data_IF_034775397962
#
_entry.id   IF_034775397962
#
_cell.length_a   1.000
_cell.length_b   1.000
_cell.length_c   1.000
_cell.angle_alpha   90.00
_cell.angle_beta   90.00
_cell.angle_gamma   90.00
#
_symmetry.space_group_name_H-M   'P 1'
#
loop_
_entity.id
_entity.type
_entity.pdbx_description
1 polymer ?
#
# COMPACT_ATOMS: atom_id res chain seq x y z
N UNK A 1 52.89 -23.73 -65.87
CA UNK A 1 51.68 -22.58 -65.60
C UNK A 1 50.59 -23.71 -65.03
N UNK A 2 50.97 -23.07 -63.33
CA UNK A 2 50.80 -23.68 -62.25
C UNK A 2 49.73 -22.55 -61.66
N UNK A 3 48.02 -22.65 -61.64
CA UNK A 3 46.89 -22.31 -61.16
C UNK A 3 46.96 -22.76 -59.60
N UNK A 4 46.82 -21.58 -58.50
CA UNK A 4 46.94 -21.85 -57.61
C UNK A 4 45.04 -21.82 -56.94
N UNK A 5 44.45 -22.55 -56.55
CA UNK A 5 43.04 -22.27 -56.16
C UNK A 5 43.06 -22.32 -54.31
N UNK A 6 42.96 -20.79 -54.11
CA UNK A 6 42.64 -20.54 -53.06
C UNK A 6 41.48 -20.51 -52.58
N UNK A 7 41.09 -21.42 -51.25
CA UNK A 7 40.23 -21.79 -50.43
C UNK A 7 39.47 -20.26 -49.52
N UNK A 8 38.48 -20.19 -50.14
CA UNK A 8 37.37 -19.29 -48.91
C UNK A 8 37.16 -19.99 -48.19
N UNK A 9 37.05 -19.87 -46.61
CA UNK A 9 36.63 -20.40 -45.56
C UNK A 9 35.85 -19.67 -45.15
N UNK A 10 34.42 -19.89 -45.06
CA UNK A 10 33.35 -19.43 -44.36
C UNK A 10 33.21 -19.68 -43.06
N UNK A 11 33.47 -18.68 -42.34
CA UNK A 11 33.43 -18.68 -40.78
C UNK A 11 31.72 -18.18 -40.60
N UNK A 12 30.88 -19.26 -39.98
CA UNK A 12 29.54 -19.07 -39.42
C UNK A 12 29.45 -18.61 -38.21
N UNK A 13 29.28 -17.11 -37.98
CA UNK A 13 29.50 -16.96 -36.73
C UNK A 13 27.92 -17.17 -36.10
N UNK A 14 28.07 -18.35 -35.15
CA UNK A 14 26.42 -18.27 -34.41
C UNK A 14 26.31 -17.06 -33.56
N UNK A 15 25.31 -16.36 -33.95
CA UNK A 15 24.37 -15.79 -32.75
C UNK A 15 23.41 -16.18 -32.11
N UNK A 16 24.29 -16.58 -30.64
CA UNK A 16 23.62 -16.90 -29.94
C UNK A 16 22.54 -15.89 -29.32
N UNK A 17 21.29 -15.66 -29.76
CA UNK A 17 20.04 -15.17 -29.08
C UNK A 17 19.94 -15.06 -27.83
N UNK A 18 20.33 -14.07 -27.00
CA UNK A 18 20.28 -14.04 -25.58
C UNK A 18 18.52 -14.43 -25.46
N UNK A 19 17.43 -14.91 -25.27
CA UNK A 19 16.74 -15.13 -25.04
C UNK A 19 16.60 -14.80 -23.49
N UNK A 20 15.96 -13.44 -23.35
CA UNK A 20 16.15 -12.41 -22.11
C UNK A 20 15.28 -13.85 -20.90
N UNK A 21 15.87 -14.45 -20.14
CA UNK A 21 15.51 -15.13 -18.70
C UNK A 21 14.57 -14.13 -18.48
N UNK A 22 13.06 -14.15 -18.28
CA UNK A 22 11.97 -13.99 -17.57
C UNK A 22 12.62 -14.47 -16.27
N UNK A 23 12.61 -13.26 -15.30
CA UNK A 23 12.39 -14.09 -14.20
C UNK A 23 11.02 -14.91 -13.74
N UNK A 24 11.74 -15.61 -12.98
CA UNK A 24 10.70 -16.99 -11.98
C UNK A 24 10.09 -15.98 -11.38
N UNK A 25 8.58 -16.33 -11.76
CA UNK A 25 7.51 -15.98 -10.93
C UNK A 25 7.71 -16.25 -8.90
N UNK A 26 7.77 -15.41 -8.21
CA UNK A 26 8.05 -15.18 -6.74
C UNK A 26 7.63 -16.44 -6.04
N UNK A 27 8.28 -17.26 -4.85
CA UNK A 27 7.41 -18.47 -4.21
C UNK A 27 7.26 -17.97 -3.03
N UNK A 28 7.07 -16.55 -2.68
CA UNK A 28 6.60 -16.04 -1.23
C UNK A 28 6.68 -14.43 -1.29
N UNK A 29 6.21 -13.87 -0.43
CA UNK A 29 6.13 -12.24 -0.03
C UNK A 29 6.64 -12.06 0.85
N UNK A 30 7.41 -11.43 1.09
CA UNK A 30 7.84 -10.96 2.91
C UNK A 30 7.56 -9.15 2.85
N UNK A 31 6.64 -9.16 3.97
CA UNK A 31 5.55 -8.26 4.35
C UNK A 31 6.08 -7.67 5.56
N UNK A 32 6.51 -6.61 5.06
CA UNK A 32 7.24 -5.23 6.64
C UNK A 32 5.97 -4.24 7.12
N UNK A 33 5.25 -4.44 8.05
CA UNK A 33 4.73 -3.54 8.83
C UNK A 33 5.50 -2.20 9.50
N UNK A 34 5.36 -0.66 9.17
CA UNK A 34 6.09 0.04 9.14
C UNK A 34 5.27 0.90 10.65
N UNK A 35 3.67 1.06 10.41
CA UNK A 35 3.38 1.89 11.23
C UNK A 35 1.95 2.33 10.03
N UNK A 36 0.51 2.67 10.84
CA UNK A 36 -0.51 3.44 10.15
C UNK A 36 -0.91 2.16 9.53
N UNK A 37 -1.06 2.23 7.89
CA UNK A 37 -1.49 1.15 7.03
C UNK A 37 0.00 1.28 5.78
N UNK A 38 1.39 1.61 6.78
CA UNK A 38 2.04 1.54 5.68
C UNK A 38 2.72 -0.08 5.34
N UNK A 39 2.82 -0.44 4.50
CA UNK A 39 3.15 -1.65 4.66
C UNK A 39 4.47 -2.04 3.08
N UNK A 40 5.56 -2.29 3.65
CA UNK A 40 6.44 -2.80 2.52
C UNK A 40 6.39 -4.13 2.22
N UNK A 41 6.06 -4.38 0.85
CA UNK A 41 5.96 -5.73 0.18
C UNK A 41 7.32 -6.50 -0.74
N UNK A 42 8.35 -7.59 -0.42
CA UNK A 42 9.26 -7.84 -1.11
C UNK A 42 8.77 -8.94 -1.46
N UNK A 43 8.79 -8.74 -3.38
CA UNK A 43 8.53 -10.20 -3.66
C UNK A 43 9.10 -10.41 -5.36
N UNK A 44 9.88 -11.36 -5.05
CA UNK A 44 11.09 -11.32 -6.64
C UNK A 44 11.24 -10.23 -6.83
N UNK A 45 11.21 -9.50 -8.20
CA UNK A 45 12.31 -8.37 -8.43
C UNK A 45 10.95 -6.83 -8.04
N UNK A 46 10.11 -7.51 -7.52
CA UNK A 46 9.34 -6.05 -6.83
C UNK A 46 9.62 -5.86 -5.59
N UNK A 47 9.45 -4.61 -5.61
CA UNK A 47 9.56 -4.23 -4.01
C UNK A 47 8.85 -2.70 -4.06
N UNK A 48 7.39 -2.95 -3.40
CA UNK A 48 6.54 -2.26 -3.24
C UNK A 48 6.03 -1.69 -1.70
N UNK A 49 5.69 -0.19 -1.77
CA UNK A 49 5.32 0.25 -0.50
C UNK A 49 4.09 0.69 -0.94
N UNK A 50 3.36 0.11 -0.12
CA UNK A 50 1.83 0.97 0.18
C UNK A 50 1.83 2.02 1.38
N UNK A 51 1.07 3.01 0.83
CA UNK A 51 0.72 4.21 1.48
C UNK A 51 2.74 4.88 1.69
N UNK A 52 3.34 4.59 2.75
CA UNK A 52 5.02 5.38 3.23
C UNK A 52 4.66 6.23 3.97
N UNK A 53 3.48 6.29 4.55
CA UNK A 53 3.98 7.68 5.60
C UNK A 53 4.69 7.68 6.49
N UNK A 54 5.99 8.30 6.84
CA UNK A 54 6.76 8.43 7.74
C UNK A 54 6.53 9.86 8.27
N UNK A 55 6.39 11.01 7.65
CA UNK A 55 6.23 12.12 8.43
C UNK A 55 5.09 12.72 8.88
N UNK A 56 5.13 12.57 9.66
CA UNK A 56 4.35 13.05 11.44
C UNK A 56 3.67 14.24 11.18
N UNK A 57 3.22 15.02 10.77
CA UNK A 57 2.00 15.78 10.89
C UNK A 57 1.41 16.54 12.12
N UNK A 58 1.69 17.37 13.12
CA UNK A 58 1.11 17.37 14.86
C UNK A 58 0.00 17.28 14.66
N UNK A 59 -0.69 16.59 15.90
CA UNK A 59 -2.47 16.81 15.91
C UNK A 59 -2.92 18.31 16.16
N UNK A 60 -2.03 18.75 16.96
CA UNK A 60 -2.06 20.26 16.66
C UNK A 60 -2.51 21.03 15.32
N UNK A 61 -2.20 20.56 14.58
CA UNK A 61 -2.58 20.82 12.84
C UNK A 61 -3.53 21.10 12.40
N UNK A 62 -4.28 19.80 13.03
CA UNK A 62 -6.06 19.62 12.99
C UNK A 62 -6.65 19.56 13.51
N UNK A 63 -6.58 20.00 15.37
CA UNK A 63 -7.24 20.09 16.09
C UNK A 63 -7.37 21.40 16.92
N UNK A 64 -6.10 22.01 16.87
CA UNK A 64 -6.21 23.63 17.36
C UNK A 64 -6.34 24.27 16.68
N UNK A 65 -6.69 24.89 15.16
CA UNK A 65 -7.35 25.52 14.90
C UNK A 65 -8.69 26.16 14.75
N UNK A 66 -9.44 24.82 15.31
CA UNK A 66 -10.99 24.64 14.97
C UNK A 66 -11.80 23.92 13.75
N UNK A 67 -10.80 23.51 13.09
CA UNK A 67 -11.08 22.69 11.56
C UNK A 67 -11.02 21.56 11.96
N UNK A 68 -10.89 20.86 12.67
CA UNK A 68 -10.85 18.91 13.19
C UNK A 68 -9.94 18.41 11.76
N UNK A 69 -10.09 17.19 11.93
CA UNK A 69 -9.53 16.96 10.14
C UNK A 69 -9.97 17.48 8.93
N UNK A 70 -10.86 18.37 8.67
CA UNK A 70 -11.54 18.97 8.06
C UNK A 70 -10.54 19.46 7.02
N UNK A 71 -9.37 20.56 8.12
CA UNK A 71 -8.98 21.58 7.67
C UNK A 71 -7.42 21.99 7.90
N UNK A 72 -6.64 21.88 7.24
CA UNK A 72 -5.31 22.41 8.22
C UNK A 72 -4.71 23.75 7.26
N UNK A 73 -5.28 24.96 7.65
CA UNK A 73 -4.61 26.21 7.21
C UNK A 73 -2.91 26.21 6.94
N UNK A 74 -1.89 25.43 7.96
CA UNK A 74 -0.93 25.30 7.51
C UNK A 74 -0.09 24.80 6.59
N UNK A 75 0.88 24.90 5.83
CA UNK A 75 1.53 24.28 4.93
C UNK A 75 2.78 23.14 5.50
N UNK A 76 2.56 22.00 5.14
CA UNK A 76 3.46 21.54 5.95
C UNK A 76 4.72 20.60 4.51
N UNK A 77 5.85 20.54 4.53
CA UNK A 77 6.68 19.91 3.71
C UNK A 77 6.77 17.98 4.35
N UNK A 78 7.28 17.49 3.12
CA UNK A 78 8.00 15.85 3.75
C UNK A 78 8.99 16.15 4.74
N UNK A 79 9.09 15.09 5.24
CA UNK A 79 10.56 14.77 6.69
C UNK A 79 11.25 14.15 5.88
N UNK A 80 12.01 14.50 4.73
CA UNK A 80 13.15 13.82 3.38
C UNK A 80 13.75 13.00 4.23
N UNK A 81 14.29 13.74 5.00
CA UNK A 81 15.45 12.96 6.06
C UNK A 81 14.98 11.20 7.47
N UNK A 82 13.89 11.76 7.81
CA UNK A 82 13.55 10.45 7.99
C UNK A 82 12.90 9.27 6.95
N UNK A 83 12.40 10.14 5.71
CA UNK A 83 12.29 8.74 4.70
C UNK A 83 13.55 8.23 4.44
N UNK A 84 14.53 9.13 3.94
CA UNK A 84 15.58 8.80 3.95
C UNK A 84 16.08 7.76 4.77
N UNK A 85 16.03 7.77 5.62
CA UNK A 85 16.67 7.26 6.56
C UNK A 85 15.79 5.83 6.60
N UNK A 86 14.71 5.79 6.88
CA UNK A 86 13.65 4.26 6.69
C UNK A 86 14.05 3.60 5.24
N UNK A 87 14.47 4.64 3.80
CA UNK A 87 14.79 3.93 2.62
C UNK A 87 16.40 3.27 2.54
N UNK A 88 17.46 4.18 3.41
CA UNK A 88 18.57 3.02 3.77
C UNK A 88 19.00 1.86 5.07
N UNK A 89 17.83 1.85 5.63
CA UNK A 89 17.51 0.71 6.53
C UNK A 89 16.80 -0.29 5.51
N UNK A 90 16.30 0.10 4.75
CA UNK A 90 15.54 -0.85 4.13
C UNK A 90 16.57 -1.22 2.92
N UNK A 91 17.93 -0.92 2.69
CA UNK A 91 18.83 -1.08 1.48
C UNK A 91 18.94 -0.36 0.42
N UNK A 92 18.43 0.68 0.87
CA UNK A 92 18.53 1.85 -0.19
C UNK A 92 17.56 1.80 -1.63
N UNK A 93 17.55 2.53 -2.52
CA UNK A 93 16.78 2.92 -3.53
C UNK A 93 16.53 1.93 -4.46
N UNK A 94 17.62 0.83 -4.63
CA UNK A 94 17.07 -0.55 -5.97
C UNK A 94 15.95 -0.99 -4.98
N UNK A 95 15.88 -1.08 -3.68
CA UNK A 95 14.92 -1.76 -2.88
C UNK A 95 13.49 -1.04 -3.01
N UNK A 96 13.18 -0.14 -3.35
CA UNK A 96 11.43 0.23 -3.82
C UNK A 96 11.68 0.77 -4.97
N UNK A 97 10.48 -0.04 -5.93
CA UNK A 97 10.07 0.17 -7.24
C UNK A 97 8.99 0.77 -7.49
N UNK A 98 8.15 0.56 -6.86
CA UNK A 98 6.78 0.62 -7.03
C UNK A 98 5.69 1.33 -5.63
N UNK A 99 5.34 2.42 -5.93
CA UNK A 99 4.44 2.60 -4.42
C UNK A 99 3.04 2.92 -4.85
N UNK A 100 2.11 2.03 -3.71
CA UNK A 100 0.50 1.87 -4.02
C UNK A 100 0.35 3.00 -2.94
N UNK A 101 -0.98 3.91 -3.20
CA UNK A 101 -2.01 4.69 -1.94
C UNK A 101 -3.08 4.19 -2.11
N UNK A 102 -3.57 3.92 -1.09
CA UNK A 102 -5.02 3.10 -0.65
C UNK A 102 -5.77 4.29 -0.95
N UNK A 103 -5.30 5.64 -0.34
CA UNK A 103 -6.27 6.82 -0.92
C UNK A 103 -5.21 8.18 -0.42
N UNK A 104 -5.89 9.36 -1.10
CA UNK A 104 -5.16 10.32 -1.15
C UNK A 104 -5.15 11.64 0.19
N UNK A 105 -5.52 10.80 1.33
CA UNK A 105 -5.28 11.96 2.60
C UNK A 105 -4.08 11.61 3.39
N UNK A 106 -3.55 12.91 4.09
CA UNK A 106 -2.19 12.81 4.39
C UNK A 106 -1.22 11.68 5.01
N UNK A 107 -1.77 10.83 5.84
CA UNK A 107 -1.26 9.65 6.85
C UNK A 107 -0.99 8.56 5.24
N UNK A 108 -1.44 8.61 4.21
CA UNK A 108 -1.13 7.85 3.24
C UNK A 108 -0.48 8.38 2.22
N UNK A 109 -1.10 9.52 2.02
CA UNK A 109 -0.03 9.84 0.77
C UNK A 109 0.98 11.40 0.56
N UNK A 110 1.35 11.67 2.00
CA UNK A 110 2.41 12.94 1.74
C UNK A 110 3.33 12.75 1.32
N UNK A 111 4.12 11.47 1.86
CA UNK A 111 5.34 11.11 1.26
C UNK A 111 5.76 10.21 -0.08
N UNK A 112 4.63 10.21 -0.56
CA UNK A 112 4.45 9.35 -1.63
C UNK A 112 6.02 10.23 -2.75
N UNK A 113 5.50 11.37 -3.24
CA UNK A 113 6.28 12.21 -3.71
C UNK A 113 7.95 11.91 -3.72
N UNK A 114 7.77 12.04 -2.38
CA UNK A 114 9.21 11.85 -1.19
C UNK A 114 10.14 10.65 -2.05
N UNK A 115 9.21 9.64 -1.35
CA UNK A 115 9.84 7.92 -1.94
C UNK A 115 10.20 7.82 -3.29
N UNK A 116 9.10 8.57 -4.18
CA UNK A 116 8.96 8.22 -5.67
C UNK A 116 10.35 9.29 -6.16
N UNK A 117 10.41 10.33 -5.61
CA UNK A 117 11.97 10.94 -5.61
C UNK A 117 13.22 10.41 -5.37
N UNK A 118 13.14 9.89 -4.19
CA UNK A 118 14.71 9.41 -3.51
C UNK A 118 14.98 7.74 -4.67
N UNK A 119 13.68 7.30 -5.07
CA UNK A 119 13.53 5.85 -5.35
C UNK A 119 13.67 5.43 -6.78
N UNK A 120 13.06 7.04 -7.46
CA UNK A 120 12.60 6.49 -9.18
C UNK A 120 11.61 6.27 -9.16
N UNK A 121 10.66 5.37 -8.40
CA UNK A 121 9.51 4.56 -8.29
C UNK A 121 8.38 4.89 -8.76
N UNK A 122 7.82 4.19 -9.60
CA UNK A 122 6.69 4.68 -10.39
C UNK A 122 5.24 4.45 -9.18
N UNK A 123 4.18 5.42 -9.33
CA UNK A 123 3.00 5.52 -8.30
C UNK A 123 2.06 4.59 -8.93
N UNK A 124 1.11 3.89 -8.25
CA UNK A 124 -0.74 3.61 -8.28
C UNK A 124 -1.06 4.13 -7.26
N UNK A 125 -2.18 5.01 -7.92
CA UNK A 125 -2.94 5.56 -6.38
C UNK A 125 -4.40 6.38 -7.33
N UNK A 126 -4.71 6.98 -6.48
CA UNK A 126 -6.09 7.76 -6.75
C UNK A 126 -5.63 9.04 -8.26
N UNK A 127 -6.67 9.12 -8.84
CA UNK A 127 -6.08 10.94 -9.69
C UNK A 127 -5.27 12.01 -8.78
N UNK A 128 -6.20 11.84 -7.44
CA UNK A 128 -5.73 12.66 -6.39
C UNK A 128 -4.93 12.90 -6.12
N UNK A 129 -3.93 11.69 -6.08
CA UNK A 129 -2.53 11.58 -5.54
C UNK A 129 -1.52 11.40 -6.75
N UNK A 130 -2.07 11.39 -8.05
CA UNK A 130 -0.95 11.60 -8.99
C UNK A 130 -1.00 13.51 -8.91
N UNK A 131 -1.93 13.91 -9.08
CA UNK A 131 -1.66 15.58 -8.53
C UNK A 131 -1.14 16.03 -7.75
N UNK A 132 -1.30 15.41 -5.90
CA UNK A 132 -0.17 15.78 -4.98
C UNK A 132 1.19 15.91 -5.56
N UNK A 133 1.28 14.41 -6.01
CA UNK A 133 2.72 13.72 -7.13
C UNK A 133 3.38 15.29 -7.76
N UNK A 134 2.30 15.60 -8.41
CA UNK A 134 2.88 16.22 -9.42
C UNK A 134 3.10 17.42 -8.37
N UNK A 135 2.20 18.19 -7.85
CA UNK A 135 2.57 19.64 -7.10
C UNK A 135 3.65 19.35 -6.60
N UNK A 136 4.28 18.23 -6.04
CA UNK A 136 5.79 17.87 -5.47
C UNK A 136 7.06 17.63 -6.65
N UNK A 137 6.31 18.18 -7.85
CA UNK A 137 7.11 17.96 -9.27
C UNK A 137 7.73 16.54 -9.69
N UNK A 138 6.82 15.56 -9.43
CA UNK A 138 6.81 14.31 -10.21
C UNK A 138 6.38 14.13 -11.12
N UNK A 139 6.95 14.10 -12.57
CA UNK A 139 6.31 13.40 -13.57
C UNK A 139 4.94 13.10 -13.75
N UNK A 140 3.72 13.65 -14.27
CA UNK A 140 2.62 12.96 -14.38
C UNK A 140 2.78 11.09 -14.88
N UNK A 141 3.88 10.96 -15.85
CA UNK A 141 3.89 9.65 -16.50
C UNK A 141 4.59 9.00 -15.72
N UNK A 142 5.18 9.31 -14.35
CA UNK A 142 5.05 8.50 -13.21
C UNK A 142 4.41 8.10 -12.39
N UNK A 143 3.11 8.76 -12.36
CA UNK A 143 2.09 8.11 -11.73
C UNK A 143 0.69 7.65 -12.40
N UNK A 144 0.25 6.52 -12.32
CA UNK A 144 -1.28 6.08 -12.90
C UNK A 144 -2.36 5.78 -11.68
N UNK A 145 -3.32 7.00 -12.03
CA UNK A 145 -4.55 7.13 -11.38
C UNK A 145 -5.48 5.45 -11.84
N UNK A 146 -5.65 4.78 -10.71
CA UNK A 146 -6.75 4.07 -10.59
C UNK A 146 -8.04 4.07 -10.47
N UNK A 147 -9.31 3.56 -10.75
CA UNK A 147 -10.36 3.91 -10.38
C UNK A 147 -11.12 2.77 -9.65
N UNK A 148 -10.85 1.30 -9.90
CA UNK A 148 -11.59 0.23 -9.60
C UNK A 148 -12.04 -0.49 -10.36
N UNK A 149 -11.63 -2.23 -10.33
CA UNK A 149 -11.98 -3.17 -11.54
C UNK A 149 -10.79 -3.10 -12.79
N UNK A 150 -9.49 -2.64 -12.23
CA UNK A 150 -8.85 -2.73 -12.84
C UNK A 150 -7.84 -4.20 -12.89
N UNK A 151 -7.29 -5.02 -13.20
CA UNK A 151 -6.49 -5.85 -13.26
C UNK A 151 -5.15 -5.76 -14.33
N UNK A 152 -3.72 -5.26 -13.51
CA UNK A 152 -2.64 -5.15 -13.18
C UNK A 152 -1.74 -6.42 -13.19
N UNK A 153 -1.36 -6.56 -14.27
CA UNK A 153 0.21 -7.45 -14.04
C UNK A 153 1.52 -6.90 -13.98
N UNK A 154 1.87 -6.86 -12.34
CA UNK A 154 3.50 -6.47 -11.94
C UNK A 154 4.43 -7.11 -12.61
N UNK A 155 4.58 -8.28 -12.50
CA UNK A 155 5.46 -9.31 -13.00
C UNK A 155 5.34 -10.54 -13.34
N UNK A 156 5.98 -11.25 -13.49
CA UNK A 156 5.68 -12.52 -13.81
C UNK A 156 4.85 -12.94 -12.72
N UNK A 157 4.03 -13.80 -13.12
CA UNK A 157 2.91 -14.67 -11.85
C UNK A 157 2.33 -13.61 -10.91
N UNK A 158 2.77 -12.44 -11.27
CA UNK A 158 2.28 -11.66 -9.91
C UNK A 158 1.03 -10.34 -10.52
N UNK A 159 -0.44 -10.47 -10.48
CA UNK A 159 -1.49 -9.71 -10.34
C UNK A 159 -1.89 -9.55 -9.49
N UNK A 160 -2.29 -7.81 -9.64
CA UNK A 160 -2.94 -7.41 -8.91
C UNK A 160 -3.94 -6.47 -9.59
N UNK A 161 -5.33 -6.86 -9.04
CA UNK A 161 -6.60 -6.40 -8.95
C UNK A 161 -7.29 -5.17 -8.03
N UNK A 162 -7.40 -3.86 -8.72
CA UNK A 162 -7.65 -2.73 -7.84
C UNK A 162 -9.03 -2.93 -7.65
N UNK A 163 -9.84 -2.79 -6.48
CA UNK A 163 -10.79 -2.77 -5.97
C UNK A 163 -11.20 -1.52 -5.32
N UNK A 164 -12.35 -0.63 -6.08
CA UNK A 164 -12.73 0.05 -5.61
C UNK A 164 -13.58 0.27 -3.92
N UNK A 165 -13.10 0.89 -2.74
CA UNK A 165 -13.52 0.75 -1.84
C UNK A 165 -13.97 1.91 -0.87
N UNK A 166 -14.54 2.06 0.65
CA UNK A 166 -14.64 2.86 1.14
C UNK A 166 -13.70 3.66 2.18
N UNK A 167 -13.82 4.64 2.99
CA UNK A 167 -13.34 5.32 4.06
C UNK A 167 -13.88 5.26 4.93
N UNK A 168 -12.51 4.98 6.64
CA UNK A 168 -13.08 4.90 7.88
C UNK A 168 -14.15 5.98 8.09
N UNK A 169 -15.12 6.16 8.88
CA UNK A 169 -15.63 6.48 9.76
C UNK A 169 -17.04 6.62 9.43
N UNK A 170 -18.18 7.17 10.54
CA UNK A 170 -19.04 7.34 9.67
C UNK A 170 -19.44 8.25 9.18
N UNK A 171 -20.23 8.43 8.01
CA UNK A 171 -20.80 9.45 7.04
C UNK A 171 -21.49 10.72 7.74
N UNK A 172 -22.37 10.24 8.27
CA UNK A 172 -23.40 11.36 9.20
C UNK A 172 -22.30 12.06 10.32
N UNK A 173 -21.27 11.38 10.79
CA UNK A 173 -21.06 12.20 11.67
C UNK A 173 -19.47 12.91 11.61
N UNK A 174 -19.33 12.18 10.45
CA UNK A 174 -17.42 12.79 9.72
C UNK A 174 -18.00 12.74 8.41
N UNK A 175 -18.85 13.89 7.36
CA UNK A 175 -18.98 13.83 6.73
C UNK A 175 -17.34 13.83 5.54
N UNK A 176 -16.84 15.23 5.79
CA UNK A 176 -15.94 15.97 4.82
C UNK A 176 -14.88 14.77 5.25
N UNK A 177 -14.68 13.95 5.75
CA UNK A 177 -13.28 12.93 5.75
C UNK A 177 -14.06 11.84 4.82
N UNK A 178 -14.98 11.46 5.07
CA UNK A 178 -15.31 9.94 4.32
C UNK A 178 -16.37 11.11 2.76
N UNK A 179 -16.65 12.10 2.53
CA UNK A 179 -16.86 12.02 1.20
C UNK A 179 -15.87 11.63 -0.10
N UNK A 180 -16.26 11.20 -1.17
CA UNK A 180 -15.49 10.80 -1.85
C UNK A 180 -14.74 11.76 -3.14
N UNK A 181 -13.86 13.02 -2.64
CA UNK A 181 -13.97 13.52 -3.22
C UNK A 181 -12.67 13.72 -4.18
N UNK A 182 -12.35 14.32 -5.25
CA UNK A 182 -11.11 14.08 -5.96
C UNK A 182 -10.83 15.88 -6.54
N UNK A 183 -9.41 15.96 -6.03
CA UNK A 183 -8.83 17.25 -6.74
C UNK A 183 -8.81 17.21 -8.36
N UNK A 184 -9.10 18.10 -8.95
CA UNK A 184 -9.28 18.70 -10.12
C UNK A 184 -8.18 19.40 -11.12
N UNK A 185 -7.44 19.90 -10.23
CA UNK A 185 -6.16 20.33 -10.26
C UNK A 185 -5.19 19.87 -8.95
N UNK A 186 -3.49 20.61 -10.03
CA UNK A 186 -2.59 20.27 -9.46
C UNK A 186 -2.94 21.25 -8.12
N UNK A 187 -2.39 21.21 -7.10
CA UNK A 187 -1.89 21.68 -5.69
C UNK A 187 -1.05 22.25 -5.61
N UNK A 188 -1.25 24.36 -5.51
CA UNK A 188 -0.08 25.20 -5.54
C UNK A 188 0.56 25.10 -4.12
N UNK A 189 1.64 24.54 -3.87
CA UNK A 189 2.38 24.31 -2.88
C UNK A 189 2.61 25.79 -2.34
N UNK A 190 3.14 26.07 -1.10
CA UNK A 190 2.60 27.33 -0.27
C UNK A 190 4.16 28.40 -1.04
N UNK A 191 4.00 29.67 -1.45
CA UNK A 191 4.99 30.27 -2.21
C UNK A 191 6.37 30.32 -1.08
N UNK A 192 6.05 30.51 0.13
CA UNK A 192 7.09 30.91 1.41
C UNK A 192 7.92 29.22 1.81
N UNK A 193 7.20 28.21 2.16
CA UNK A 193 7.30 26.70 2.60
C UNK A 193 7.74 25.47 1.37
N UNK A 194 6.73 25.90 0.15
CA UNK A 194 6.94 24.79 -0.91
C UNK A 194 6.31 23.45 -0.28
N UNK A 195 5.62 23.58 1.04
CA UNK A 195 4.81 22.96 1.52
C UNK A 195 3.30 22.74 1.06
N UNK A 196 2.28 21.50 1.09
CA UNK A 196 0.96 21.84 1.01
C UNK A 196 -0.07 21.29 2.32
N UNK A 197 -0.92 21.66 1.99
CA UNK A 197 -2.43 22.08 3.27
C UNK A 197 -2.63 20.64 3.29
N UNK A 198 -2.37 20.24 4.48
CA UNK A 198 -2.80 18.95 4.58
C UNK A 198 -4.26 17.92 5.11
N UNK A 199 -5.44 19.32 5.32
CA UNK A 199 -6.25 18.75 5.59
C UNK A 199 -7.40 18.35 3.95
N UNK A 200 -8.47 17.74 4.57
CA UNK A 200 -9.14 17.18 3.93
C UNK A 200 -9.87 17.95 2.90
N UNK A 201 -10.31 19.01 3.00
CA UNK A 201 -10.77 19.92 2.18
C UNK A 201 -9.72 21.24 1.63
N UNK A 202 -9.00 20.60 1.66
CA UNK A 202 -7.35 21.52 1.05
C UNK A 202 -6.85 20.64 0.20
N UNK A 203 -5.46 20.41 0.32
CA UNK A 203 -4.62 19.68 -0.95
C UNK A 203 -4.90 18.18 -0.67
N UNK A 204 -5.77 17.17 0.28
CA UNK A 204 -5.59 15.95 0.73
C UNK A 204 -6.93 15.73 1.12
N UNK A 205 -7.65 15.63 -0.35
CA UNK A 205 -9.03 14.94 0.41
C UNK A 205 -9.21 13.40 0.00
N UNK A 206 -9.90 13.23 -0.19
CA UNK A 206 -10.12 11.65 0.12
C UNK A 206 -9.98 10.67 -1.02
N UNK A 207 -9.85 11.55 -2.98
CA UNK A 207 -9.10 11.21 -3.93
C UNK A 207 -10.17 9.95 -3.96
N UNK A 208 -11.43 10.40 -4.51
CA UNK A 208 -12.84 9.52 -4.73
C UNK A 208 -12.62 8.47 -3.94
N UNK A 209 -12.60 8.47 -2.56
CA UNK A 209 -12.45 6.62 -2.02
C UNK A 209 -11.34 6.02 -1.85
N UNK A 210 -11.26 4.93 -1.15
CA UNK A 210 -10.41 4.17 -0.73
C UNK A 210 -10.29 3.27 -2.12
N UNK A 211 -9.20 2.43 -2.56
CA UNK A 211 -8.29 1.55 -3.15
C UNK A 211 -8.17 0.29 -2.65
N UNK A 212 -8.72 -0.74 -2.50
CA UNK A 212 -8.26 -1.96 -1.89
C UNK A 212 -7.43 -2.65 -3.28
N UNK A 213 -6.13 -3.22 -2.71
CA UNK A 213 -5.57 -3.96 -3.22
C UNK A 213 -5.69 -6.11 -3.49
N UNK A 214 -6.13 -6.27 -4.56
CA UNK A 214 -5.97 -7.80 -4.57
C UNK A 214 -4.88 -8.61 -5.01
N UNK A 215 -3.94 -9.11 -4.70
CA UNK A 215 -2.68 -9.39 -4.97
C UNK A 215 -3.20 -10.89 -5.02
N UNK A 216 -2.52 -11.49 -6.40
CA UNK A 216 -2.51 -13.07 -6.16
C UNK A 216 -1.07 -13.14 -7.23
N UNK A 217 -0.13 -14.53 -6.46
CA UNK A 217 0.83 -14.90 -6.99
C UNK A 217 1.06 -16.22 -7.10
N UNK A 218 1.28 -16.57 -8.50
CA UNK A 218 1.00 -17.73 -9.23
C UNK A 218 2.87 -18.32 -9.23
N UNK A 219 3.02 -18.66 -8.14
CA UNK A 219 4.45 -19.27 -8.25
C UNK A 219 4.96 -20.59 -8.17
N UNK A 220 5.56 -21.04 -8.75
CA UNK A 220 6.03 -22.62 -8.78
C UNK A 220 6.16 -23.06 -7.70
N UNK A 221 5.90 -22.87 -6.76
CA UNK A 221 5.15 -24.19 -5.70
C UNK A 221 3.51 -23.93 -5.35
N UNK A 222 3.06 -23.28 -6.04
CA UNK A 222 1.67 -23.15 -6.09
C UNK A 222 1.42 -21.44 -6.07
N UNK A 223 0.00 -20.99 -6.05
CA UNK A 223 -0.75 -19.92 -6.21
C UNK A 223 -0.88 -19.76 -4.64
N UNK A 224 -0.73 -18.13 -4.19
CA UNK A 224 -0.94 -17.30 -2.76
C UNK A 224 -1.41 -16.41 -2.86
N UNK A 225 -2.41 -15.71 -2.17
CA UNK A 225 -2.96 -14.28 -2.62
C UNK A 225 -3.31 -13.60 -1.16
N UNK A 226 -3.15 -12.18 -1.28
CA UNK A 226 -3.56 -11.56 -0.29
C UNK A 226 -4.45 -10.24 -0.58
N UNK A 227 -5.38 -9.52 0.14
CA UNK A 227 -6.23 -8.29 0.16
C UNK A 227 -5.92 -7.38 1.03
N UNK A 228 -4.69 -6.29 0.61
CA UNK A 228 -4.79 -5.10 1.42
C UNK A 228 -5.61 -4.07 1.38
N UNK A 229 -6.73 -3.09 2.17
CA UNK A 229 -6.88 -1.87 2.45
C UNK A 229 -6.44 -1.24 3.42
N UNK A 230 -6.06 -0.17 3.28
CA UNK A 230 -5.83 1.15 4.59
C UNK A 230 -7.07 1.70 5.18
N UNK A 231 -8.23 1.72 4.66
CA UNK A 231 -9.44 2.04 5.36
C UNK A 231 -10.70 1.10 5.02
N UNK A 232 -11.66 1.19 5.92
CA UNK A 232 -12.90 1.08 6.01
C UNK A 232 -14.24 1.41 7.09
N UNK A 233 -15.63 1.46 6.48
CA UNK A 233 -16.51 1.51 7.15
C UNK A 233 -17.56 0.54 7.17
N UNK A 234 -18.20 0.41 8.00
CA UNK A 234 -18.98 -0.29 8.25
C UNK A 234 -20.49 0.02 7.54
N UNK A 235 -20.58 0.97 8.01
CA UNK A 235 -21.94 1.87 7.31
C UNK A 235 -22.48 1.84 5.93
N UNK A 236 -21.53 1.73 4.85
CA UNK A 236 -21.45 1.78 3.81
C UNK A 236 -20.96 0.79 2.78
N UNK A 237 -20.18 -0.36 3.21
CA UNK A 237 -19.25 -1.47 2.44
C UNK A 237 -20.68 -1.96 1.65
N UNK A 238 -21.83 -2.01 1.56
CA UNK A 238 -22.78 -2.76 0.98
C UNK A 238 -23.69 -1.41 0.12
N UNK A 239 -23.40 -0.18 0.30
CA UNK A 239 -24.01 1.32 -0.64
C UNK A 239 -23.07 1.37 -1.26
N UNK A 240 -23.35 1.90 -2.64
CA UNK A 240 -22.81 2.37 -3.80
C UNK A 240 -21.90 3.71 -3.64
N UNK A 241 -20.55 3.76 -4.32
CA UNK A 241 -20.00 4.46 -4.12
C UNK A 241 -19.91 5.28 -5.48
N UNK A 242 -20.52 6.80 -5.33
CA UNK A 242 -20.72 7.65 -6.18
C UNK A 242 -19.73 8.82 -6.04
N UNK A 243 -19.05 9.15 -7.43
CA UNK A 243 -18.01 10.33 -7.39
C UNK A 243 -17.89 10.78 -8.69
N UNK A 244 -18.63 12.51 -8.78
CA UNK A 244 -19.12 13.00 -9.79
C UNK A 244 -19.81 12.45 -10.63
N UNK A 245 -21.22 11.60 -9.86
CA UNK A 245 -22.48 11.41 -10.77
C UNK A 245 -22.00 9.87 -11.62
N UNK A 246 -20.80 9.16 -11.70
CA UNK A 246 -20.28 7.57 -11.64
C UNK A 246 -20.80 7.14 -10.38
N UNK A 247 -21.13 5.93 -10.76
CA UNK A 247 -21.17 4.95 -9.53
C UNK A 247 -20.23 3.51 -9.93
N UNK A 248 -19.60 3.73 -8.96
CA UNK A 248 -18.34 2.91 -8.85
C UNK A 248 -19.20 1.48 -8.21
N UNK A 249 -20.18 1.13 -7.65
CA UNK A 249 -21.06 0.30 -7.06
C UNK A 249 -19.94 0.23 -5.62
N UNK A 250 -20.60 -0.47 -4.75
CA UNK A 250 -21.16 -1.17 -3.39
C UNK A 250 -19.52 -1.99 -3.28
N UNK A 251 -18.72 -1.36 -2.04
CA UNK A 251 -17.11 -2.32 -1.99
C UNK A 251 -16.98 -3.66 -1.46
N UNK A 252 -18.04 -4.11 -0.89
CA UNK A 252 -18.10 -5.63 -0.64
C UNK A 252 -18.55 -6.61 -2.48
N UNK A 253 -19.34 -5.85 -3.39
CA UNK A 253 -19.57 -6.53 -4.20
C UNK A 253 -18.42 -6.17 -5.27
N UNK A 254 -17.82 -5.03 -5.26
CA UNK A 254 -16.18 -5.09 -5.92
C UNK A 254 -15.37 -6.24 -5.52
N UNK A 255 -14.97 -5.99 -4.37
CA UNK A 255 -14.49 -7.27 -4.06
C UNK A 255 -14.73 -8.45 -4.13
N UNK A 256 -16.05 -9.20 -4.12
CA UNK A 256 -16.63 -10.59 -4.57
C UNK A 256 -16.38 -10.74 -5.80
N UNK A 257 -16.13 -9.31 -7.09
CA UNK A 257 -15.88 -9.10 -8.64
C UNK A 257 -14.59 -9.54 -8.46
N UNK A 258 -13.51 -9.21 -7.79
CA UNK A 258 -12.03 -9.23 -7.96
C UNK A 258 -11.52 -10.54 -7.53
N UNK A 259 -12.36 -10.94 -6.54
CA UNK A 259 -12.02 -12.54 -5.86
C UNK A 259 -12.78 -13.73 -7.41
N UNK A 260 -13.66 -13.49 -7.77
CA UNK A 260 -14.36 -14.45 -9.02
C UNK A 260 -13.15 -13.97 -10.42
N UNK A 261 -13.30 -13.02 -10.69
CA UNK A 261 -11.85 -12.59 -11.84
C UNK A 261 -10.64 -13.10 -11.27
N UNK A 262 -10.01 -13.26 -10.03
CA UNK A 262 -8.67 -14.02 -9.74
C UNK A 262 -8.80 -15.35 -9.79
N UNK A 263 -10.59 -15.83 -9.87
CA UNK A 263 -10.49 -17.32 -9.68
C UNK A 263 -10.16 -17.81 -8.37
N UNK A 264 -10.77 -16.89 -7.11
CA UNK A 264 -10.12 -17.51 -5.67
C UNK A 264 -11.66 -17.77 -4.73
N UNK A 265 -11.96 -18.35 -4.01
CA UNK A 265 -12.96 -18.75 -2.60
C UNK A 265 -12.76 -18.23 -1.70
N UNK A 266 -11.35 -17.71 -1.58
CA UNK A 266 -10.76 -17.11 -0.52
C UNK A 266 -9.28 -16.51 -0.54
N UNK A 267 -8.92 -15.81 0.35
CA UNK A 267 -7.57 -15.29 0.27
C UNK A 267 -6.74 -16.05 1.54
N UNK A 268 -5.36 -16.07 1.36
CA UNK A 268 -4.72 -16.46 2.23
C UNK A 268 -4.11 -15.39 3.27
N UNK A 269 -4.50 -14.66 2.92
CA UNK A 269 -3.87 -13.24 4.08
C UNK A 269 -5.01 -12.00 3.11
N UNK A 270 -5.39 -11.41 4.49
CA UNK A 270 -6.22 -10.07 4.94
C UNK A 270 -5.37 -8.92 5.55
N UNK A 271 -4.86 -8.11 5.06
CA UNK A 271 -4.44 -6.88 5.67
C UNK A 271 -5.07 -6.02 6.05
N UNK A 272 -5.54 -5.36 6.97
CA UNK A 272 -6.96 -4.26 6.80
C UNK A 272 -6.86 -4.02 7.91
N UNK A 273 -7.92 -2.69 8.01
CA UNK A 273 -7.94 -1.81 9.24
C UNK A 273 -9.40 -2.49 9.29
N UNK A 274 -9.89 -1.75 10.99
CA UNK A 274 -11.14 -1.52 11.35
C UNK A 274 -11.48 -2.89 12.08
N UNK A 275 -12.38 -2.26 13.27
CA UNK A 275 -12.69 -3.30 14.06
C UNK A 275 -13.43 -4.65 13.84
N UNK A 276 -14.74 -5.24 14.82
CA UNK A 276 -15.41 -6.07 14.20
C UNK A 276 -16.19 -6.05 13.71
N UNK A 277 -17.03 -4.49 13.93
CA UNK A 277 -18.32 -4.61 12.60
C UNK A 277 -18.16 -4.40 11.14
N UNK A 278 -16.76 -3.77 11.00
CA UNK A 278 -15.85 -4.08 9.68
C UNK A 278 -15.73 -5.47 9.54
N UNK A 279 -15.14 -5.95 9.96
CA UNK A 279 -14.96 -7.63 10.02
C UNK A 279 -16.03 -8.68 10.04
N UNK A 280 -17.32 -8.02 10.74
CA UNK A 280 -18.41 -9.29 10.27
C UNK A 280 -18.92 -9.35 8.81
N UNK A 281 -18.47 -8.11 7.96
CA UNK A 281 -19.19 -8.02 6.87
C UNK A 281 -18.36 -8.46 5.65
N UNK A 282 -16.51 -8.03 6.01
CA UNK A 282 -15.60 -8.95 5.25
C UNK A 282 -15.35 -10.40 5.02
N UNK A 283 -15.00 -10.81 6.59
CA UNK A 283 -14.74 -12.18 6.64
C UNK A 283 -15.56 -12.99 6.12
N UNK A 284 -16.83 -12.97 5.58
CA UNK A 284 -17.96 -14.01 5.00
C UNK A 284 -17.26 -13.47 3.27
N UNK A 285 -16.93 -12.56 3.01
CA UNK A 285 -16.33 -12.53 1.20
C UNK A 285 -15.05 -12.66 1.21
N UNK A 286 -14.33 -12.52 2.12
CA UNK A 286 -12.44 -13.11 1.67
C UNK A 286 -12.03 -14.06 2.15
N UNK A 287 -12.61 -14.83 3.54
CA UNK A 287 -12.24 -15.96 3.96
C UNK A 287 -10.72 -16.03 4.24
N UNK A 288 -10.37 -15.31 4.84
CA UNK A 288 -9.00 -15.34 4.98
C UNK A 288 -8.11 -16.49 5.80
N UNK A 289 -7.04 -16.96 5.60
CA UNK A 289 -6.89 -18.12 6.69
C UNK A 289 -6.12 -16.77 7.86
N UNK A 290 -5.12 -15.74 7.58
CA UNK A 290 -4.95 -14.71 8.41
C UNK A 290 -5.06 -13.26 8.00
N UNK A 291 -4.86 -12.91 9.60
CA UNK A 291 -5.19 -11.09 9.16
C UNK A 291 -4.49 -10.76 9.62
N UNK A 292 -3.88 -9.35 9.20
CA UNK A 292 -2.86 -8.46 9.97
C UNK A 292 -3.36 -7.54 9.94
N UNK A 293 -3.60 -6.81 11.50
CA UNK A 293 -4.50 -5.11 11.69
C UNK A 293 -3.15 -4.04 10.98
N UNK A 294 -4.42 -3.19 10.18
CA UNK A 294 -2.90 -2.06 10.15
C UNK A 294 -4.16 -0.75 10.66
N UNK A 295 -3.42 0.49 11.02
CA UNK A 295 -4.24 1.54 11.19
C UNK A 295 -5.08 1.99 12.48
N UNK A 296 -4.16 1.11 13.09
CA UNK A 296 -5.12 1.09 14.95
C UNK A 296 -3.66 2.06 16.01
N UNK A 297 -2.17 1.80 15.27
CA UNK A 297 -1.43 2.33 16.33
C UNK A 297 -1.36 4.06 16.40
N UNK A 298 -1.34 5.07 15.89
CA UNK A 298 -1.45 6.39 16.05
C UNK A 298 -1.16 7.29 14.62
N UNK A 299 -1.30 8.44 14.29
CA UNK A 299 -1.73 8.98 13.06
C UNK A 299 -0.06 10.55 13.38
N UNK A 300 -0.26 10.87 14.09
CA UNK A 300 0.40 11.86 14.95
C UNK A 300 2.07 11.78 15.71
N UNK A 301 2.09 10.42 16.67
CA UNK A 301 3.16 10.60 17.40
C UNK A 301 4.63 10.00 16.10
N UNK A 302 5.40 10.51 16.95
CA UNK A 302 6.36 10.56 16.34
C UNK A 302 7.04 9.18 15.69
N UNK A 303 7.58 8.97 14.49
CA UNK A 303 7.73 7.63 13.59
C UNK A 303 8.97 6.39 14.31
N UNK A 304 9.89 7.72 14.73
CA UNK A 304 11.19 6.98 15.34
C UNK A 304 11.08 7.09 16.92
N UNK A 305 9.95 7.60 17.62
CA UNK A 305 10.04 6.93 18.58
C UNK A 305 9.15 5.54 19.11
N UNK A 306 8.85 5.13 17.90
CA UNK A 306 8.57 3.85 17.83
C UNK A 306 6.96 3.42 18.07
N UNK A 307 6.53 2.37 18.19
CA UNK A 307 4.93 2.02 18.47
C UNK A 307 4.66 2.39 19.32
N UNK A 308 3.45 3.07 19.40
CA UNK A 308 2.83 3.88 21.31
C UNK A 308 2.29 3.26 21.64
N UNK A 309 1.80 1.99 20.95
CA UNK A 309 0.74 1.05 22.18
C UNK A 309 0.52 0.02 21.75
N UNK A 310 0.57 -1.15 22.21
CA UNK A 310 0.65 -2.65 21.56
C UNK A 310 -1.08 -3.02 20.94
N UNK A 311 -1.25 -3.55 19.83
CA UNK A 311 -2.46 -4.20 19.42
C UNK A 311 -2.91 -4.65 20.45
N UNK A 312 -4.68 -4.15 20.50
CA UNK A 312 -5.73 -4.99 21.67
C UNK A 312 -6.99 -4.85 21.13
N UNK A 313 -7.70 -5.33 20.26
CA UNK A 313 -9.38 -5.80 20.19
C UNK A 313 -9.61 -7.19 20.83
N UNK A 314 -10.31 -6.96 21.63
CA UNK A 314 -10.72 -8.41 22.37
C UNK A 314 -11.81 -8.98 20.87
N UNK A 315 -12.23 -7.85 20.80
CA UNK A 315 -13.80 -8.24 20.28
C UNK A 315 -13.68 -8.82 18.78
N UNK A 316 -13.03 -8.15 17.86
CA UNK A 316 -11.84 -8.51 16.57
C UNK A 316 -11.47 -10.28 17.12
N UNK A 317 -10.63 -9.76 18.04
CA UNK A 317 -9.60 -11.36 18.43
C UNK A 317 -10.74 -12.63 18.50
N UNK A 318 -12.09 -12.29 19.24
CA UNK A 318 -13.00 -13.22 19.55
C UNK A 318 -13.74 -13.67 18.20
N UNK A 319 -14.29 -12.65 17.16
CA UNK A 319 -14.64 -13.02 16.02
C UNK A 319 -13.64 -13.61 14.89
N UNK A 320 -12.59 -13.20 14.96
CA UNK A 320 -11.06 -13.81 14.15
C UNK A 320 -11.00 -15.57 14.49
N UNK A 321 -10.90 -15.73 15.56
CA UNK A 321 -10.98 -17.10 16.44
C UNK A 321 -12.63 -18.42 15.99
N UNK A 322 -13.48 -17.19 16.07
CA UNK A 322 -14.59 -18.00 15.85
C UNK A 322 -14.68 -18.52 14.18
N UNK A 323 -14.06 -17.73 13.51
CA UNK A 323 -13.89 -17.85 11.74
C UNK A 323 -13.08 -18.93 11.21
N UNK A 324 -11.69 -19.21 12.20
CA UNK A 324 -10.57 -19.98 12.00
C UNK A 324 -9.90 -19.07 11.79
N UNK A 325 -9.69 -17.83 11.46
CA UNK A 325 -8.75 -17.15 10.97
C UNK A 325 -7.83 -16.88 11.89
N UNK A 326 -5.93 -16.76 11.84
CA UNK A 326 -5.21 -16.78 12.66
C UNK A 326 -4.63 -15.02 12.94
N UNK A 327 -4.84 -14.40 14.05
CA UNK A 327 -4.22 -12.73 14.28
C UNK A 327 -2.57 -12.55 14.09
N UNK A 328 -2.09 -12.03 13.04
CA UNK A 328 -0.51 -11.66 12.73
C UNK A 328 -0.70 -10.54 13.53
N UNK A 329 -0.25 -10.51 14.99
CA UNK A 329 -0.25 -9.18 15.50
C UNK A 329 1.08 -8.83 15.87
N UNK A 330 1.24 -7.57 15.41
CA UNK A 330 2.49 -6.65 15.30
C UNK A 330 2.64 -6.24 16.84
N UNK A 331 4.13 -6.19 16.99
CA UNK A 331 4.82 -6.14 17.96
C UNK A 331 5.79 -4.89 18.56
N UNK A 332 6.25 -4.29 17.17
CA UNK A 332 6.96 -3.00 17.13
C UNK A 332 7.06 -2.34 15.70
N UNK A 333 6.83 -1.46 15.26
CA UNK A 333 7.81 -1.15 13.50
C UNK A 333 9.11 -2.08 13.07
N UNK A 334 8.63 -2.16 11.94
CA UNK A 334 9.47 -3.00 11.05
C UNK A 334 9.06 -4.65 11.64
N UNK A 335 8.31 -4.97 12.21
CA UNK A 335 7.92 -6.08 11.93
C UNK A 335 7.91 -6.89 10.53
N UNK A 336 8.37 -8.28 10.88
CA UNK A 336 8.27 -8.88 9.13
C UNK A 336 7.95 -9.94 9.18
N UNK A 337 6.77 -10.87 8.05
CA UNK A 337 6.48 -12.13 7.45
C UNK A 337 6.83 -12.05 6.64
N UNK A 338 6.66 -13.98 6.34
CA UNK A 338 6.67 -14.40 5.11
C UNK A 338 5.69 -15.29 4.95
N UNK A 339 4.50 -14.50 3.69
CA UNK A 339 3.63 -15.81 3.34
C UNK A 339 4.15 -16.62 2.20
N UNK A 340 3.80 -17.70 1.82
CA UNK A 340 3.88 -18.72 0.91
C UNK A 340 3.05 -19.40 0.74
N UNK A 341 2.58 -19.84 -0.56
CA UNK A 341 1.86 -21.19 -0.41
C UNK A 341 1.64 -22.25 0.95
N UNK A 342 2.70 -22.25 1.84
CA UNK A 342 2.56 -23.12 2.99
C UNK A 342 1.77 -22.22 4.20
N UNK A 343 1.65 -20.84 3.95
CA UNK A 343 1.06 -20.10 4.94
C UNK A 343 1.91 -18.78 5.58
N UNK A 344 1.79 -18.07 6.58
CA UNK A 344 1.98 -16.77 7.12
C UNK A 344 3.14 -17.29 8.44
N UNK A 345 4.17 -16.55 8.38
CA UNK A 345 4.92 -16.91 9.39
C UNK A 345 6.02 -16.13 9.74
N UNK A 346 6.42 -15.09 11.07
CA UNK A 346 6.82 -14.01 11.16
C UNK A 346 8.26 -14.57 10.83
N UNK A 347 9.02 -13.49 10.71
CA UNK A 347 10.53 -13.82 10.39
C UNK A 347 11.56 -12.56 11.04
N UNK A 348 13.06 -13.14 11.17
CA UNK A 348 13.77 -11.67 11.95
C UNK A 348 13.75 -10.33 10.73
N UNK A 349 13.81 -9.43 11.48
CA UNK A 349 14.30 -8.03 11.06
C UNK A 349 15.00 -7.61 11.63
N UNK A 350 15.92 -7.84 12.37
CA UNK A 350 16.63 -7.16 13.78
C UNK A 350 17.70 -5.96 12.90
N UNK A 351 17.91 -6.04 11.67
CA UNK A 351 18.69 -5.30 10.94
C UNK A 351 17.98 -4.25 10.81
N UNK A 352 16.72 -3.93 10.47
CA UNK A 352 16.10 -2.64 10.37
C UNK A 352 16.20 -2.21 11.01
N UNK A 353 15.39 -2.56 12.33
CA UNK A 353 14.73 -2.28 13.49
C UNK A 353 16.19 -1.70 14.47
N UNK A 354 17.07 -2.42 14.60
CA UNK A 354 18.54 -1.58 14.78
C UNK A 354 18.78 -0.49 14.23
N UNK A 355 18.68 -0.72 12.83
CA UNK A 355 19.34 0.75 11.92
C UNK A 355 18.50 1.89 12.39
N UNK A 356 17.23 1.71 12.70
CA UNK A 356 15.55 2.62 12.92
C UNK A 356 15.92 3.65 14.46
N UNK A 357 16.68 2.23 15.30
CA UNK A 357 16.38 2.47 16.35
C UNK A 357 14.99 1.63 17.10
N UNK A 358 14.49 0.85 16.63
CA UNK A 358 13.52 0.31 17.82
C UNK A 358 13.89 -0.98 18.25
N UNK A 359 12.99 -1.65 19.03
CA UNK A 359 13.59 -2.89 19.81
C UNK A 359 13.48 -4.23 19.36
N UNK A 360 14.16 -4.70 19.33
CA UNK A 360 13.98 -6.19 18.71
C UNK A 360 13.07 -7.23 19.14
N UNK A 361 12.11 -6.94 19.05
CA UNK A 361 10.80 -7.59 19.76
C UNK A 361 10.38 -8.61 18.37
N UNK A 362 10.04 -9.90 18.48
CA UNK A 362 9.40 -10.46 17.15
C UNK A 362 8.06 -10.82 17.51
N UNK A 363 7.25 -10.17 16.67
CA UNK A 363 5.42 -11.08 16.23
C UNK A 363 5.57 -13.03 16.41
N UNK A 364 4.75 -12.98 17.15
CA UNK A 364 3.93 -14.48 17.20
C UNK A 364 2.67 -14.34 16.93
N UNK A 365 2.20 -15.21 15.90
CA UNK A 365 0.64 -15.65 15.94
C UNK A 365 0.08 -15.78 17.42
N UNK A 366 -1.22 -15.80 17.34
CA UNK A 366 -2.01 -15.60 18.72
C UNK A 366 -3.13 -16.88 18.29
#
# INVERSE_FOLDING_TARGET
>A
MTRSFARVGAALLALCAMVPAFAAAPSYVDITWFSISNVYFQLGPLDIIADGYITRIPASAFFGGGGGLASTHQPYTPDVAGVTRVLTALGGPPHVNLLLTGHSHFDHSFDTATWSRLTNANIIGSSTTCLQAQAEKIPASRCRGVYGGETIRLADGVTMRVVRWNHSGDPAQNPEQHNPVELKDVPVPDAATGGLHAGVAEDFPNGGGNRGYLFTVDGPQGRFSWFFQNSASASDLQASIVVDGADYGAPLENLKRALNDAGLESVDLWIGTGGRPIAQLVLPVLKPKFYLPVHWDGLYEPFFAGMPRAYGDRNLEALLNTNGVTLMTPRQYMDKWRLDRMGMRPIKNSAVKRALGFADVQSFPK
#
